data_IF_507690985915
#
_entry.id   IF_507690985915
#
_cell.length_a   1.000
_cell.length_b   1.000
_cell.length_c   1.000
_cell.angle_alpha   90.00
_cell.angle_beta   90.00
_cell.angle_gamma   90.00
#
_symmetry.space_group_name_H-M   'P 1'
#
loop_
_entity.id
_entity.type
_entity.pdbx_description
1 polymer ?
#
# COMPACT_ATOMS: atom_id res chain seq x y z
N UNK A 1 -6.71 -19.53 -8.14
CA UNK A 1 -5.43 -19.51 -9.13
C UNK A 1 -5.22 -18.73 -10.21
N UNK A 2 -4.83 -17.56 -9.92
CA UNK A 2 -4.84 -16.78 -11.11
C UNK A 2 -4.06 -17.97 -12.18
N UNK A 3 -4.75 -17.61 -13.14
CA UNK A 3 -4.41 -18.00 -14.32
C UNK A 3 -4.05 -17.35 -15.26
N UNK A 4 -3.03 -17.06 -14.81
CA UNK A 4 -2.27 -15.49 -15.07
C UNK A 4 -2.05 -15.03 -16.21
N UNK A 5 -2.33 -13.88 -16.10
CA UNK A 5 -1.87 -13.14 -16.86
C UNK A 5 -0.86 -13.65 -17.61
N UNK A 6 0.41 -14.09 -17.34
CA UNK A 6 1.61 -14.46 -18.08
C UNK A 6 0.83 -15.59 -18.94
N UNK A 7 -0.02 -16.64 -19.51
CA UNK A 7 -0.25 -17.42 -20.21
C UNK A 7 -0.76 -16.16 -21.38
N UNK A 8 -0.81 -15.11 -21.70
CA UNK A 8 -1.21 -14.05 -22.77
C UNK A 8 0.37 -13.27 -23.30
N UNK A 9 1.44 -13.43 -22.10
CA UNK A 9 2.48 -12.86 -23.00
C UNK A 9 3.54 -13.76 -23.91
N UNK A 10 3.14 -13.45 -25.58
CA UNK A 10 3.75 -13.93 -26.54
C UNK A 10 5.06 -13.07 -26.95
N UNK A 11 6.49 -13.56 -26.64
CA UNK A 11 7.46 -12.54 -27.05
C UNK A 11 8.11 -11.75 -25.76
N UNK A 12 8.85 -10.53 -26.65
CA UNK A 12 10.04 -10.33 -25.29
C UNK A 12 9.90 -8.68 -25.02
N UNK A 13 8.67 -8.35 -25.92
CA UNK A 13 8.35 -6.75 -25.94
C UNK A 13 7.36 -6.21 -24.65
N UNK A 14 6.67 -5.26 -24.60
CA UNK A 14 6.49 -4.70 -23.70
C UNK A 14 4.82 -5.09 -24.51
N UNK A 15 3.55 -5.29 -23.72
CA UNK A 15 2.52 -5.71 -24.51
C UNK A 15 0.95 -5.08 -23.41
N UNK A 16 0.38 -4.46 -23.66
CA UNK A 16 -0.49 -3.93 -23.38
C UNK A 16 -1.80 -4.99 -23.17
N UNK A 17 -2.37 -5.19 -21.73
CA UNK A 17 -3.23 -6.10 -21.28
C UNK A 17 -3.93 -5.43 -20.70
N UNK A 18 -5.26 -5.93 -21.21
CA UNK A 18 -6.80 -5.59 -20.68
C UNK A 18 -7.09 -6.60 -19.13
N UNK A 19 -6.85 -6.17 -17.85
CA UNK A 19 -7.05 -7.22 -16.96
C UNK A 19 -8.53 -7.60 -16.78
N UNK A 20 -8.59 -8.56 -16.34
CA UNK A 20 -10.10 -8.77 -16.11
C UNK A 20 -11.19 -8.06 -15.16
N UNK A 21 -12.40 -7.90 -15.50
CA UNK A 21 -13.27 -7.03 -14.45
C UNK A 21 -13.19 -7.21 -13.10
N UNK A 22 -12.69 -8.56 -12.78
CA UNK A 22 -12.99 -8.94 -11.19
C UNK A 22 -11.37 -9.11 -10.74
N UNK A 23 -10.58 -8.61 -11.37
CA UNK A 23 -8.84 -9.09 -11.02
C UNK A 23 -8.48 -8.30 -9.74
N UNK A 24 -7.74 -8.58 -8.83
CA UNK A 24 -7.38 -7.90 -7.60
C UNK A 24 -6.49 -7.23 -8.24
N UNK A 25 -5.99 -7.30 -9.57
CA UNK A 25 -4.77 -6.82 -9.74
C UNK A 25 -5.09 -5.25 -10.07
N UNK A 26 -4.39 -4.38 -10.53
CA UNK A 26 -4.64 -2.82 -10.92
C UNK A 26 -4.02 -1.90 -10.30
N UNK A 27 -3.53 -0.71 -10.58
CA UNK A 27 -2.82 0.60 -10.12
C UNK A 27 -1.79 0.09 -9.37
N UNK A 28 -1.06 0.87 -8.50
CA UNK A 28 0.21 1.12 -8.52
C UNK A 28 -0.11 0.45 -6.84
N UNK A 29 -0.70 0.14 -5.94
CA UNK A 29 -1.16 -0.39 -4.85
C UNK A 29 -0.61 -2.46 -4.88
N UNK A 30 -1.42 -2.40 -6.54
CA UNK A 30 -0.63 -3.87 -6.45
C UNK A 30 0.13 -4.67 -7.27
N UNK A 31 0.86 -3.82 -7.34
CA UNK A 31 2.15 -3.66 -8.26
C UNK A 31 3.41 -5.03 -7.28
N UNK A 32 3.76 -5.78 -7.91
CA UNK A 32 4.84 -6.27 -7.25
C UNK A 32 5.99 -5.57 -5.96
N UNK A 33 6.24 -4.79 -6.75
CA UNK A 33 7.65 -3.74 -6.22
C UNK A 33 6.59 -2.95 -5.32
N UNK A 34 5.49 -2.18 -5.06
CA UNK A 34 4.69 -1.83 -4.33
C UNK A 34 4.71 -2.75 -2.81
N UNK A 35 4.35 -3.94 -2.88
CA UNK A 35 3.92 -4.68 -2.38
C UNK A 35 5.45 -5.01 -1.59
N UNK A 36 6.29 -5.83 -2.23
CA UNK A 36 7.55 -6.08 -1.31
C UNK A 36 8.00 -5.12 -0.72
N UNK A 37 8.15 -3.94 -0.90
CA UNK A 37 8.76 -2.94 0.06
C UNK A 37 8.01 -3.25 1.25
N UNK A 38 6.75 -3.76 1.56
CA UNK A 38 5.80 -3.79 2.90
C UNK A 38 6.20 -5.29 3.18
N UNK A 39 7.39 -5.99 3.08
CA UNK A 39 7.53 -7.37 3.37
C UNK A 39 9.03 -7.01 5.01
N UNK A 40 8.88 -8.27 5.68
CA UNK A 40 9.72 -8.55 6.48
C UNK A 40 10.53 -9.80 6.06
N UNK A 41 11.20 -9.87 5.30
CA UNK A 41 11.40 -11.23 4.30
C UNK A 41 10.70 -12.17 3.64
N UNK A 42 9.94 -13.16 4.57
CA UNK A 42 9.07 -14.22 4.10
C UNK A 42 7.77 -13.91 4.68
N UNK A 43 7.71 -12.87 5.10
CA UNK A 43 6.48 -12.43 5.90
C UNK A 43 5.91 -11.31 5.30
N UNK A 44 4.52 -10.66 5.12
CA UNK A 44 3.96 -9.51 4.77
C UNK A 44 3.83 -8.34 6.44
N UNK A 45 4.19 -7.32 5.90
CA UNK A 45 3.62 -6.22 7.12
C UNK A 45 2.64 -5.53 6.73
N UNK A 46 1.73 -5.66 7.35
CA UNK A 46 0.51 -4.90 6.89
C UNK A 46 0.53 -3.35 7.83
N UNK A 47 1.78 -3.15 8.58
CA UNK A 47 1.70 -1.75 9.47
C UNK A 47 2.74 -0.80 8.19
N UNK A 48 3.82 -1.75 7.82
CA UNK A 48 4.83 -0.75 7.05
C UNK A 48 3.54 -0.82 5.38
N UNK A 49 2.68 -1.82 5.15
CA UNK A 49 1.59 -1.35 3.80
C UNK A 49 1.04 -0.51 3.92
N UNK A 50 0.11 -0.78 4.99
CA UNK A 50 -0.91 0.62 5.35
C UNK A 50 -0.03 2.14 5.85
N UNK A 51 1.66 2.54 6.03
CA UNK A 51 2.02 3.35 6.00
C UNK A 51 2.49 3.70 5.20
N UNK A 52 2.65 2.79 4.39
CA UNK A 52 2.95 3.07 2.41
C UNK A 52 1.50 3.75 1.61
N UNK A 53 0.57 3.31 2.17
CA UNK A 53 -0.75 3.88 1.24
C UNK A 53 -0.82 5.15 1.63
N UNK A 54 -0.57 5.25 3.27
CA UNK A 54 -0.82 6.87 3.40
C UNK A 54 0.06 7.88 3.34
N UNK A 55 1.43 7.64 3.06
CA UNK A 55 2.69 8.16 2.46
C UNK A 55 2.17 8.72 0.92
N UNK A 56 1.94 7.69 0.50
CA UNK A 56 2.43 7.32 -1.13
C UNK A 56 1.62 8.09 -1.59
N UNK A 57 -0.23 7.58 -1.13
CA UNK A 57 -1.28 8.08 -2.23
C UNK A 57 -2.02 8.95 -1.10
N UNK A 58 -2.09 9.04 0.13
CA UNK A 58 -3.20 9.92 0.89
C UNK A 58 -1.60 11.02 1.29
N UNK A 59 -0.84 11.01 1.14
CA UNK A 59 0.20 12.28 1.51
C UNK A 59 -0.09 12.76 3.02
N UNK A 60 -0.09 11.83 3.34
CA UNK A 60 -0.46 11.87 4.88
C UNK A 60 0.29 10.90 6.28
N UNK A 61 1.63 10.60 5.81
CA UNK A 61 2.58 9.92 6.57
C UNK A 61 1.95 9.78 7.67
N UNK A 62 2.34 8.12 8.39
CA UNK A 62 2.53 7.81 9.95
C UNK A 62 3.97 8.95 10.56
N UNK A 63 3.54 9.57 11.63
CA UNK A 63 4.63 9.86 12.52
C UNK A 63 5.72 9.06 12.61
N UNK A 64 6.86 8.94 13.04
CA UNK A 64 7.75 8.50 13.48
C UNK A 64 7.65 7.17 14.47
N UNK A 65 8.16 5.95 14.58
CA UNK A 65 7.57 5.39 15.82
C UNK A 65 8.56 6.45 17.55
N UNK A 66 7.92 5.95 18.12
CA UNK A 66 8.67 6.59 19.35
C UNK A 66 9.88 5.63 19.72
N UNK A 67 11.10 5.90 20.56
CA UNK A 67 12.17 5.37 20.66
C UNK A 67 11.64 4.36 21.64
N UNK A 68 12.63 3.19 20.69
CA UNK A 68 12.07 1.45 22.24
C UNK A 68 11.41 1.01 22.01
N UNK A 69 10.30 1.05 20.74
CA UNK A 69 9.11 0.31 20.31
C UNK A 69 9.50 -1.53 19.92
N UNK A 70 9.11 -1.99 20.88
CA UNK A 70 9.18 -3.40 20.43
C UNK A 70 8.79 -3.72 18.82
N UNK A 71 9.04 -4.88 18.09
CA UNK A 71 8.84 -5.36 16.87
C UNK A 71 7.66 -5.98 17.38
N UNK A 72 6.85 -5.82 16.24
CA UNK A 72 5.77 -7.11 16.49
C UNK A 72 5.79 -8.06 16.78
N UNK A 73 6.59 -8.87 16.16
CA UNK A 73 7.23 -10.09 16.28
C UNK A 73 7.78 -10.96 17.28
N UNK A 74 7.88 -9.82 18.69
CA UNK A 74 8.32 -9.59 19.92
C UNK A 74 7.39 -10.00 21.00
N UNK A 75 6.43 -9.36 20.52
CA UNK A 75 5.31 -9.32 21.84
C UNK A 75 4.79 -10.73 22.77
N UNK A 76 5.15 -11.44 22.54
CA UNK A 76 5.38 -13.01 23.52
C UNK A 76 4.14 -13.39 23.81
N UNK A 77 4.05 -13.78 22.40
CA UNK A 77 2.92 -14.00 22.09
C UNK A 77 3.37 -15.22 21.25
N UNK A 78 1.80 -16.35 20.68
CA UNK A 78 2.23 -17.66 20.07
C UNK A 78 2.75 -16.93 18.61
N UNK A 79 3.73 -18.23 18.53
CA UNK A 79 4.36 -18.01 17.42
C UNK A 79 3.99 -18.93 16.09
N UNK A 80 2.72 -19.05 16.41
CA UNK A 80 1.85 -19.57 15.13
C UNK A 80 0.92 -18.37 14.81
N UNK A 81 0.61 -17.56 15.47
CA UNK A 81 -0.51 -16.72 15.39
C UNK A 81 -0.15 -15.74 13.81
N UNK A 82 -1.40 -15.99 12.91
CA UNK A 82 -1.69 -15.06 12.13
C UNK A 82 -1.32 -13.64 11.99
N UNK A 83 -0.94 -12.82 10.96
CA UNK A 83 -0.58 -11.71 11.05
C UNK A 83 -1.92 -10.34 11.68
N UNK A 84 -3.06 -10.86 11.45
CA UNK A 84 -4.47 -10.54 11.61
C UNK A 84 -4.32 -10.32 13.19
N UNK A 85 -3.78 -11.42 13.78
CA UNK A 85 -3.16 -11.70 15.07
C UNK A 85 -2.62 -10.56 16.29
N UNK A 86 -1.48 -11.07 15.32
CA UNK A 86 -0.37 -9.96 15.51
C UNK A 86 -1.04 -8.16 16.20
N UNK A 87 -1.67 -8.23 14.59
CA UNK A 87 -1.77 -6.46 15.05
C UNK A 87 -3.39 -6.53 15.95
N UNK A 88 -4.01 -7.09 16.13
CA UNK A 88 -5.25 -7.07 17.23
C UNK A 88 -3.92 -6.85 18.02
N UNK A 89 -4.03 -7.61 18.74
CA UNK A 89 -3.08 -7.40 19.72
C UNK A 89 -1.91 -6.43 20.20
N UNK A 90 -0.83 -5.91 19.08
CA UNK A 90 -0.58 -5.08 19.13
C UNK A 90 -1.52 -3.72 19.86
N UNK A 91 -2.51 -3.55 19.19
CA UNK A 91 -3.61 -2.48 19.03
C UNK A 91 -4.35 -2.89 20.40
N UNK A 92 -4.07 -3.25 21.45
CA UNK A 92 -4.36 -3.64 23.03
C UNK A 92 -4.10 -2.51 23.27
N UNK A 93 -2.84 -2.07 23.49
CA UNK A 93 -2.14 -1.05 24.03
C UNK A 93 -2.64 0.14 23.66
N UNK A 94 -3.35 0.72 24.19
CA UNK A 94 -3.99 2.26 24.09
C UNK A 94 -2.91 3.73 23.66
N UNK A 95 -1.68 3.32 24.20
CA UNK A 95 -0.65 3.92 23.31
C UNK A 95 -0.31 3.40 21.69
N UNK A 96 -0.55 2.70 21.54
CA UNK A 96 0.08 1.55 20.09
C UNK A 96 -1.37 2.08 19.41
N UNK A 97 -2.46 1.75 19.55
CA UNK A 97 -3.72 1.64 19.06
C UNK A 97 -3.58 3.17 18.49
N UNK A 98 -3.43 4.32 19.20
CA UNK A 98 -3.77 6.29 19.17
C UNK A 98 -2.84 6.20 17.70
N UNK A 99 -1.98 5.57 17.23
CA UNK A 99 -1.45 5.74 16.08
C UNK A 99 -2.12 4.90 14.98
N UNK A 100 -1.50 3.15 14.97
CA UNK A 100 -1.86 1.85 14.12
C UNK A 100 -3.13 1.90 13.80
N UNK A 101 -4.09 2.12 14.37
CA UNK A 101 -5.89 2.37 13.86
C UNK A 101 -5.81 2.64 12.93
N UNK A 102 -5.28 4.11 12.57
CA UNK A 102 -5.11 4.44 11.45
C UNK A 102 -4.71 4.46 10.13
N UNK A 103 -3.58 3.17 10.76
CA UNK A 103 -3.23 2.69 9.04
C UNK A 103 -3.15 0.92 8.84
N UNK A 104 -2.91 0.11 10.20
CA UNK A 104 -3.13 -1.42 10.24
C UNK A 104 -3.96 -1.99 9.47
N UNK A 105 -4.90 -1.13 9.19
CA UNK A 105 -6.37 -1.24 8.73
C UNK A 105 -6.11 -1.36 7.05
N UNK A 106 -5.82 -0.63 6.53
CA UNK A 106 -5.45 -0.20 5.21
C UNK A 106 -4.52 -1.57 4.99
N UNK A 107 -3.35 -1.63 5.47
CA UNK A 107 -2.46 -2.88 4.86
C UNK A 107 -2.68 -3.99 5.27
N UNK A 108 -4.16 -4.60 6.29
CA UNK A 108 -4.62 -6.20 6.15
C UNK A 108 -5.56 -6.22 4.98
N UNK A 109 -6.12 -4.93 4.42
CA UNK A 109 -6.56 -4.92 3.42
C UNK A 109 -5.74 -5.68 1.76
N UNK A 110 -4.41 -5.49 1.70
CA UNK A 110 -3.98 -6.03 0.69
C UNK A 110 -2.58 -7.19 1.39
N UNK A 111 -3.46 -8.08 2.46
CA UNK A 111 -2.72 -9.37 3.04
C UNK A 111 -3.13 -10.51 1.77
N UNK A 112 -4.06 -10.53 0.95
CA UNK A 112 -4.70 -11.07 0.07
C UNK A 112 -3.13 -11.24 -1.31
N UNK A 113 -1.88 -10.47 -0.87
CA UNK A 113 -1.27 -10.42 -2.11
C UNK A 113 -0.01 -10.81 -0.69
N UNK A 114 0.59 -12.02 -1.04
CA UNK A 114 2.12 -12.53 -0.36
C UNK A 114 3.39 -11.58 -0.16
N UNK A 115 4.39 -12.05 -0.19
CA UNK A 115 5.47 -11.78 0.50
C UNK A 115 6.06 -11.09 -1.35
N UNK A 116 5.89 -11.43 -2.09
CA UNK A 116 6.43 -11.81 -3.40
C UNK A 116 5.25 -10.70 -4.07
N UNK A 117 3.86 -10.70 -3.69
CA UNK A 117 2.62 -9.65 -4.60
C UNK A 117 1.97 -10.80 -4.93
N UNK A 118 2.22 -12.04 -5.06
CA UNK A 118 1.18 -13.36 -5.46
C UNK A 118 -0.09 -13.64 -4.68
N UNK A 119 -1.25 -13.66 -5.10
CA UNK A 119 -2.46 -13.66 -4.34
C UNK A 119 -2.46 -14.96 -3.68
N UNK A 120 -2.86 -15.00 -2.49
CA UNK A 120 -3.40 -16.02 -1.71
C UNK A 120 -4.70 -15.72 -1.04
N UNK A 121 -4.95 -17.14 -0.89
CA UNK A 121 -6.54 -16.78 0.40
C UNK A 121 -5.96 -17.14 1.58
N UNK A 122 -4.94 -17.93 1.80
CA UNK A 122 -4.47 -18.50 3.27
C UNK A 122 -3.00 -17.87 3.57
N UNK A 123 -3.18 -17.98 4.78
CA UNK A 123 -1.51 -17.45 5.36
C UNK A 123 -1.11 -18.60 6.18
N UNK A 124 -0.33 -19.35 5.53
CA UNK A 124 0.81 -19.98 6.33
C UNK A 124 1.71 -20.09 7.14
N UNK A 125 1.67 -19.91 8.60
CA UNK A 125 2.51 -19.66 9.28
C UNK A 125 3.33 -20.30 9.45
N UNK A 126 4.67 -20.85 9.72
CA UNK A 126 5.60 -21.67 10.50
C UNK A 126 6.39 -21.04 11.72
N UNK A 127 6.90 -22.65 12.27
CA UNK A 127 8.27 -21.41 13.21
C UNK A 127 9.38 -21.65 12.72
N UNK A 128 9.14 -22.42 11.13
CA UNK A 128 11.12 -22.50 10.68
C UNK A 128 11.38 -21.18 9.71
N UNK A 129 10.51 -19.98 9.90
CA UNK A 129 11.08 -18.89 9.99
C UNK A 129 11.79 -18.01 10.12
N UNK A 130 12.09 -18.84 11.99
CA UNK A 130 13.38 -18.53 12.77
C UNK A 130 14.57 -19.86 12.62
N UNK A 131 14.22 -21.05 12.53
CA UNK A 131 15.01 -22.04 12.49
C UNK A 131 15.38 -22.91 11.23
N UNK A 132 16.59 -22.58 10.31
CA UNK A 132 16.45 -23.08 9.24
C UNK A 132 16.77 -24.52 8.75
N UNK A 133 16.64 -25.23 10.28
CA UNK A 133 17.51 -26.80 10.62
C UNK A 133 16.25 -27.81 11.02
N UNK A 134 15.13 -27.40 11.51
CA UNK A 134 14.07 -27.90 12.08
C UNK A 134 13.37 -28.96 10.46
N UNK A 135 13.29 -29.90 10.09
CA UNK A 135 12.35 -30.92 9.11
C UNK A 135 10.88 -30.89 9.00
N UNK A 136 10.60 -30.47 10.73
CA UNK A 136 9.14 -30.78 10.83
C UNK A 136 8.94 -29.22 11.87
N UNK A 137 8.90 -28.31 11.59
CA UNK A 137 8.61 -27.54 12.10
C UNK A 137 6.64 -27.30 12.17
N UNK A 138 6.38 -26.86 13.19
CA UNK A 138 4.69 -26.50 12.98
C UNK A 138 4.56 -25.72 12.67
N UNK A 139 3.20 -25.82 11.93
CA UNK A 139 2.28 -24.94 10.74
C UNK A 139 1.20 -24.91 11.45
N UNK A 140 0.59 -23.89 10.84
CA UNK A 140 -1.15 -23.47 11.28
C UNK A 140 -1.07 -22.57 10.16
N UNK A 141 -2.53 -22.22 9.56
CA UNK A 141 -2.88 -22.35 8.65
C UNK A 141 -4.11 -21.60 8.74
N UNK A 142 -4.27 -19.85 8.05
CA UNK A 142 -5.34 -19.33 8.34
C UNK A 142 -6.15 -18.41 7.37
N UNK A 143 -7.11 -18.83 7.06
CA UNK A 143 -8.05 -18.28 6.10
C UNK A 143 -7.84 -16.61 6.54
N UNK A 144 -7.27 -16.06 5.00
CA UNK A 144 -6.75 -14.43 4.81
C UNK A 144 -8.53 -13.40 5.64
N UNK A 145 -8.26 -13.00 6.35
CA UNK A 145 -9.38 -11.98 6.40
C UNK A 145 -8.79 -10.00 6.00
N UNK A 146 -8.82 -9.91 4.68
CA UNK A 146 -8.57 -8.49 4.40
C UNK A 146 -9.53 -7.65 4.10
N UNK A 147 -10.56 -7.27 5.55
CA UNK A 147 -11.30 -6.06 5.82
C UNK A 147 -10.81 -5.36 6.35
N UNK A 148 -11.19 -4.08 6.93
CA UNK A 148 -10.41 -3.09 7.37
C UNK A 148 -11.26 -1.82 6.81
N UNK A 149 -11.34 -0.86 7.87
CA UNK A 149 -11.39 0.53 7.54
C UNK A 149 -10.74 1.85 7.21
N UNK A 150 -10.67 2.45 6.29
CA UNK A 150 -10.17 3.76 6.22
C UNK A 150 -10.17 4.95 7.41
N UNK A 151 -8.90 6.14 7.38
CA UNK A 151 -9.33 6.76 8.29
C UNK A 151 -10.47 8.11 8.26
N UNK A 152 -10.92 8.05 6.89
CA UNK A 152 -12.38 8.57 6.81
C UNK A 152 -13.74 7.62 7.38
N UNK A 153 -13.48 6.89 7.75
CA UNK A 153 -15.01 5.70 8.24
C UNK A 153 -15.26 4.79 7.15
N UNK A 154 -14.36 4.69 5.85
CA UNK A 154 -14.85 3.73 5.06
C UNK A 154 -14.71 2.55 5.19
N UNK A 155 -15.57 1.43 5.36
CA UNK A 155 -15.04 0.45 5.79
C UNK A 155 -15.30 -0.55 4.47
N UNK A 156 -14.31 -1.29 4.06
CA UNK A 156 -14.44 -2.73 3.34
C UNK A 156 -13.77 -4.21 3.59
N UNK A 157 -14.61 -5.13 2.71
CA UNK A 157 -14.13 -6.04 3.21
C UNK A 157 -13.15 -6.76 2.09
N UNK A 158 -12.49 -6.43 0.56
CA UNK A 158 -11.51 -7.01 0.48
C UNK A 158 -10.80 -5.92 -0.47
N UNK A 159 -9.51 -6.20 -1.62
CA UNK A 159 -8.89 -5.20 -2.22
C UNK A 159 -9.89 -4.18 -3.00
N UNK A 160 -10.79 -4.84 -3.66
CA UNK A 160 -11.90 -3.84 -4.58
C UNK A 160 -12.45 -2.79 -3.63
N UNK A 161 -13.22 -3.66 -2.36
CA UNK A 161 -13.79 -2.36 -1.51
C UNK A 161 -12.37 -1.27 -1.40
N UNK A 162 -11.52 -1.75 -1.09
CA UNK A 162 -10.42 -0.80 -0.09
C UNK A 162 -9.90 0.29 -1.44
N UNK A 163 -10.19 0.01 -2.83
CA UNK A 163 -9.60 0.79 -3.82
C UNK A 163 -10.97 1.59 -4.12
N UNK A 164 -11.66 1.03 -4.31
CA UNK A 164 -13.64 2.00 -4.40
C UNK A 164 -13.45 3.22 -3.21
N UNK A 165 -13.42 2.95 -1.81
CA UNK A 165 -13.21 3.65 -0.82
C UNK A 165 -12.07 4.74 -1.06
N UNK A 166 -10.77 4.39 -1.23
CA UNK A 166 -9.67 5.10 -1.54
C UNK A 166 -10.25 5.86 -3.25
N UNK A 167 -10.80 5.76 -4.37
CA UNK A 167 -11.14 6.21 -4.82
C UNK A 167 -12.59 7.50 -4.71
N UNK A 168 -13.12 7.31 -3.58
CA UNK A 168 -13.96 8.66 -2.90
C UNK A 168 -13.01 9.50 -2.74
N UNK A 169 -11.72 9.31 -2.38
CA UNK A 169 -10.20 10.24 -1.56
C UNK A 169 -9.87 11.05 -3.27
N UNK A 170 -10.35 10.55 -4.25
CA UNK A 170 -9.44 11.00 -5.85
C UNK A 170 -8.77 12.10 -5.46
N UNK A 171 -9.16 13.22 -5.27
CA UNK A 171 -8.71 14.21 -5.34
C UNK A 171 -7.34 14.04 -4.42
N UNK A 172 -7.38 13.94 -3.32
CA UNK A 172 -6.33 13.56 -2.27
C UNK A 172 -5.47 12.64 -2.74
N UNK A 173 -5.55 11.16 -3.56
CA UNK A 173 -4.67 10.74 -4.28
C UNK A 173 -4.15 11.24 -5.41
N UNK A 174 -4.89 11.98 -6.01
CA UNK A 174 -4.12 12.58 -7.47
C UNK A 174 -3.33 13.78 -6.85
N UNK A 175 -3.50 14.54 -5.73
CA UNK A 175 -2.40 15.51 -5.00
C UNK A 175 -1.06 14.94 -5.03
N UNK A 176 -1.12 13.53 -3.82
CA UNK A 176 0.25 12.84 -3.59
C UNK A 176 0.62 12.45 -4.76
N UNK A 177 0.11 12.22 -5.76
CA UNK A 177 1.06 11.47 -6.92
C UNK A 177 1.20 13.19 -7.97
N UNK A 178 0.58 14.02 -7.84
CA UNK A 178 0.98 15.13 -8.85
C UNK A 178 2.24 15.67 -7.85
N UNK A 179 2.34 15.72 -6.35
CA UNK A 179 3.37 16.50 -5.77
C UNK A 179 4.98 15.25 -5.73
N UNK A 180 4.42 13.99 -5.78
CA UNK A 180 5.85 12.80 -5.92
C UNK A 180 6.03 13.32 -7.31
N UNK A 181 5.26 13.51 -8.06
CA UNK A 181 5.79 14.06 -9.88
C UNK A 181 6.38 15.30 -9.82
N UNK A 182 6.02 15.93 -8.88
CA UNK A 182 6.40 17.21 -8.83
C UNK A 182 7.77 17.50 -8.29
N UNK A 183 8.27 16.68 -6.93
CA UNK A 183 9.33 16.90 -6.50
C UNK A 183 10.24 15.75 -6.92
N UNK A 184 10.22 14.69 -8.18
CA UNK A 184 10.82 14.34 -8.97
C UNK A 184 11.62 14.85 -10.24
N UNK A 185 10.19 15.58 -10.88
CA UNK A 185 10.93 16.33 -11.87
C UNK A 185 11.67 17.70 -11.49
N UNK A 186 11.58 18.34 -10.32
CA UNK A 186 12.25 19.58 -9.71
C UNK A 186 13.58 19.31 -9.00
N UNK A 187 14.20 17.64 -8.57
CA UNK A 187 14.29 17.46 -7.90
C UNK A 187 14.71 17.98 -6.45
N UNK A 188 13.91 18.48 -6.19
CA UNK A 188 13.59 19.27 -4.60
C UNK A 188 11.88 18.75 -4.31
N UNK A 189 12.35 19.14 -3.07
CA UNK A 189 10.95 18.94 -1.79
C UNK A 189 9.59 20.17 -2.48
N UNK A 190 8.46 20.09 -2.67
CA UNK A 190 7.61 21.15 -2.68
C UNK A 190 7.53 22.47 -1.55
N UNK A 191 7.58 23.56 -1.87
CA UNK A 191 7.66 24.63 -1.05
C UNK A 191 6.22 24.82 -0.90
N UNK A 192 6.01 26.22 0.10
CA UNK A 192 4.73 26.57 0.45
C UNK A 192 4.88 27.34 -1.03
N UNK A 193 5.54 28.09 -1.57
CA UNK A 193 5.25 28.86 -3.07
C UNK A 193 4.45 28.09 -4.34
N UNK A 194 4.80 26.79 -4.00
CA UNK A 194 4.55 25.43 -5.10
C UNK A 194 2.65 25.29 -5.19
N UNK A 195 2.22 25.54 -3.66
CA UNK A 195 1.21 24.83 -3.18
C UNK A 195 -0.30 25.55 -4.72
N UNK A 196 -0.46 26.92 -4.67
CA UNK A 196 -1.15 27.85 -5.51
C UNK A 196 -0.69 27.05 -6.90
N UNK A 197 0.03 26.66 -7.56
CA UNK A 197 0.46 26.25 -8.56
C UNK A 197 0.04 24.40 -8.89
N UNK A 198 0.20 23.71 -7.47
CA UNK A 198 -0.40 22.48 -7.54
C UNK A 198 -1.84 22.78 -7.49
N UNK A 199 -2.61 23.41 -6.28
CA UNK A 199 -4.45 23.58 -6.27
C UNK A 199 -4.55 23.99 -7.32
N UNK A 200 -3.90 24.78 -8.14
CA UNK A 200 -4.81 25.31 -9.93
C UNK A 200 -4.81 24.09 -10.81
N UNK A 201 -3.74 23.22 -10.70
CA UNK A 201 -3.36 21.88 -11.69
C UNK A 201 -4.35 20.74 -11.23
N UNK A 202 -4.49 20.81 -9.79
CA UNK A 202 -5.66 19.75 -9.83
C UNK A 202 -7.15 20.18 -10.29
N UNK A 203 -7.35 21.15 -10.13
CA UNK A 203 -8.44 22.01 -10.22
C UNK A 203 -8.82 21.97 -11.83
N UNK A 204 -7.97 21.65 -12.48
CA UNK A 204 -7.86 22.13 -14.19
C UNK A 204 -8.08 19.98 -14.66
N UNK A 205 -7.29 19.52 -13.60
CA UNK A 205 -7.80 18.15 -14.12
C UNK A 205 -8.95 17.73 -13.63
N UNK A 206 -9.60 18.11 -12.74
CA UNK A 206 -11.02 17.25 -12.36
C UNK A 206 -12.07 16.63 -12.88
N UNK A 207 -12.49 17.73 -13.77
CA UNK A 207 -12.77 17.47 -15.02
C UNK A 207 -12.32 16.20 -16.11
N UNK A 208 -10.83 15.56 -16.02
CA UNK A 208 -11.06 14.89 -16.44
C UNK A 208 -10.83 13.56 -15.35
N UNK A 209 -10.61 13.51 -14.49
CA UNK A 209 -10.56 12.66 -13.38
C UNK A 209 -8.58 12.08 -13.44
N UNK A 210 -8.02 13.40 -13.44
CA UNK A 210 -6.98 13.57 -13.01
C UNK A 210 -5.75 12.64 -13.91
N UNK A 211 -5.95 12.62 -15.20
CA UNK A 211 -5.03 11.80 -15.99
C UNK A 211 -3.19 11.95 -15.61
N UNK A 212 -2.62 10.99 -15.24
CA UNK A 212 -1.06 11.23 -15.18
C UNK A 212 -0.21 11.79 -16.05
N UNK A 213 -0.62 11.19 -17.57
CA UNK A 213 -0.15 12.14 -18.34
C UNK A 213 -0.06 13.80 -18.83
N UNK A 214 -2.10 14.12 -18.23
CA UNK A 214 -1.78 15.71 -17.99
C UNK A 214 -1.12 16.31 -16.64
N UNK A 215 -0.99 15.49 -15.57
CA UNK A 215 -0.54 15.99 -14.40
C UNK A 215 1.07 16.34 -14.83
N UNK A 216 1.58 15.41 -15.51
CA UNK A 216 2.91 15.06 -16.00
C UNK A 216 3.33 16.42 -17.35
N UNK A 217 2.20 16.85 -17.96
CA UNK A 217 1.94 17.80 -18.98
C UNK A 217 2.44 19.50 -18.02
N UNK A 218 1.32 19.00 -17.15
CA UNK A 218 1.45 20.07 -16.45
C UNK A 218 2.48 20.81 -15.89
N UNK A 219 2.75 19.46 -14.92
CA UNK A 219 4.54 20.02 -14.45
C UNK A 219 5.50 20.38 -15.82
N UNK A 220 5.73 20.03 -16.25
CA UNK A 220 6.72 20.12 -17.45
C UNK A 220 7.04 21.23 -18.50
N UNK A 221 5.54 22.13 -17.95
CA UNK A 221 5.30 23.52 -18.94
C UNK A 221 5.10 24.61 -17.65
N UNK A 222 4.88 24.27 -16.50
CA UNK A 222 5.24 24.95 -15.15
C UNK A 222 6.42 26.05 -15.18
N UNK A 223 5.96 26.91 -14.67
CA UNK A 223 7.08 28.08 -14.68
C UNK A 223 8.19 27.22 -13.78
N UNK A 224 7.98 26.61 -12.74
CA UNK A 224 9.07 26.49 -11.93
C UNK A 224 10.22 24.99 -12.75
N UNK A 225 9.65 24.65 -13.51
CA UNK A 225 9.90 23.95 -14.07
C UNK A 225 10.92 24.43 -15.52
N UNK A 226 10.62 25.03 -16.33
CA UNK A 226 11.33 25.70 -17.33
C UNK A 226 12.22 26.85 -16.90
N UNK A 227 12.29 27.37 -15.49
CA UNK A 227 12.95 28.67 -15.20
C UNK A 227 14.33 28.03 -13.93
N UNK A 228 13.98 26.70 -14.10
CA UNK A 228 15.46 26.24 -12.99
C UNK A 228 16.87 26.73 -13.09
#
# INVERSE_FOLDING_TARGET
MEKTVTDHFKGDGFQKLKLPADSPRGGVMTQSAFLSIGTMGNRTSPVIRGALVKEILLNDPPPPPPPNVPELVHAGTDPLASVRSLVALHQEKTQCASCHARFDFIGLGLENFGPLGLWRDEELVTQAQFASKIKKAPKKIYPIDASGELPNGETFEHVHGMKAALMKEQRAVAGSIFEGLYCYALGRDVSFTDQPLIESALDELEAEQYPIRSMIHRIVTSKPFLEY
#
